data_IF_054841083162
#
_entry.id   IF_054841083162
#
_cell.length_a   1.000
_cell.length_b   1.000
_cell.length_c   1.000
_cell.angle_alpha   90.00
_cell.angle_beta   90.00
_cell.angle_gamma   90.00
#
_symmetry.space_group_name_H-M   'P 1'
#
loop_
_entity.id
_entity.type
_entity.pdbx_description
1 polymer ?
#
# COMPACT_ATOMS: atom_id res chain seq x y z
N UNK A 1 24.49 -10.43 -34.83
CA UNK A 1 23.59 -9.51 -34.67
C UNK A 1 23.18 -9.10 -33.37
N UNK A 2 23.29 -7.70 -32.65
CA UNK A 2 22.48 -7.45 -31.25
C UNK A 2 20.84 -8.09 -31.32
N UNK A 3 20.43 -8.82 -30.65
CA UNK A 3 18.99 -9.44 -30.05
C UNK A 3 18.64 -8.03 -30.01
N UNK A 4 17.06 -7.89 -30.28
CA UNK A 4 16.38 -6.67 -29.45
C UNK A 4 15.96 -6.97 -28.17
N UNK A 5 16.39 -6.11 -26.96
CA UNK A 5 16.22 -6.70 -25.98
C UNK A 5 14.55 -6.03 -25.54
N UNK A 6 13.70 -6.40 -25.36
CA UNK A 6 12.37 -6.08 -25.40
C UNK A 6 12.39 -5.31 -23.91
N UNK A 7 12.99 -5.82 -22.73
CA UNK A 7 12.44 -5.58 -21.33
C UNK A 7 12.49 -3.94 -20.80
N UNK A 8 13.73 -3.49 -21.05
CA UNK A 8 14.23 -1.39 -20.86
C UNK A 8 13.12 -1.09 -21.81
N UNK A 9 12.61 -1.78 -22.75
CA UNK A 9 11.52 -0.73 -23.51
C UNK A 9 10.15 -0.78 -23.01
N UNK A 10 9.69 -1.83 -22.56
CA UNK A 10 8.39 -2.45 -21.88
C UNK A 10 8.62 -1.72 -20.22
N UNK A 11 9.79 -1.72 -19.67
CA UNK A 11 9.48 -1.09 -18.09
C UNK A 11 9.59 0.35 -18.06
N UNK A 12 10.69 1.15 -19.38
CA UNK A 12 10.04 2.32 -19.50
C UNK A 12 8.63 3.04 -19.94
N UNK A 13 7.64 1.81 -20.86
CA UNK A 13 6.69 2.34 -20.55
C UNK A 13 6.28 1.53 -19.96
N UNK A 14 6.05 0.85 -19.27
CA UNK A 14 4.63 0.55 -18.05
C UNK A 14 5.13 1.51 -16.57
N UNK A 15 5.97 1.62 -16.69
CA UNK A 15 6.44 2.30 -15.44
C UNK A 15 6.28 3.84 -15.68
N UNK A 16 6.30 4.56 -16.79
CA UNK A 16 5.34 6.09 -17.15
C UNK A 16 3.74 5.82 -16.98
N UNK A 17 3.32 4.15 -17.35
CA UNK A 17 1.85 4.65 -16.64
C UNK A 17 1.54 4.54 -15.68
N UNK A 18 2.32 3.88 -14.95
CA UNK A 18 1.84 2.87 -13.56
C UNK A 18 2.54 3.62 -12.53
N UNK A 19 3.43 4.54 -12.41
CA UNK A 19 4.37 4.82 -11.75
C UNK A 19 3.20 5.94 -10.64
N UNK A 20 2.25 6.51 -10.95
CA UNK A 20 1.30 7.41 -10.27
C UNK A 20 0.83 6.47 -9.50
N UNK A 21 0.23 5.20 -9.62
CA UNK A 21 -0.53 3.81 -9.06
C UNK A 21 -0.10 3.34 -8.15
N UNK A 22 1.73 3.69 -8.08
CA UNK A 22 2.70 2.87 -7.48
C UNK A 22 2.59 3.72 -6.25
N UNK A 23 3.22 5.08 -6.59
CA UNK A 23 3.08 6.21 -5.88
C UNK A 23 2.15 5.92 -4.38
N UNK A 24 0.93 6.20 -5.39
CA UNK A 24 -0.30 6.35 -4.11
C UNK A 24 -0.27 5.21 -3.07
N UNK A 25 -0.05 3.93 -3.78
CA UNK A 25 -0.22 2.74 -3.51
C UNK A 25 0.81 2.89 -2.20
N UNK A 26 1.76 3.50 -2.03
CA UNK A 26 3.26 3.42 -1.31
C UNK A 26 2.56 4.22 -0.68
N UNK A 27 2.07 5.76 -0.87
CA UNK A 27 1.66 6.14 0.32
C UNK A 27 0.26 6.23 0.96
N UNK A 28 -0.41 5.50 0.32
CA UNK A 28 -1.86 4.97 1.49
C UNK A 28 -1.55 3.66 2.28
N UNK A 29 -0.16 2.68 1.62
CA UNK A 29 0.38 2.13 2.73
C UNK A 29 0.91 2.53 3.95
N UNK A 30 1.62 3.48 3.80
CA UNK A 30 2.50 4.27 4.93
C UNK A 30 1.18 4.69 5.55
N UNK A 31 0.57 5.90 5.21
CA UNK A 31 -0.75 6.34 5.79
C UNK A 31 -1.54 5.01 6.32
N UNK A 32 -1.98 4.05 6.31
CA UNK A 32 -2.60 3.05 7.29
C UNK A 32 -1.52 2.32 8.00
N UNK A 33 -0.63 2.35 7.64
CA UNK A 33 0.50 1.51 8.59
C UNK A 33 1.17 2.19 9.71
N UNK A 34 0.76 3.78 9.32
CA UNK A 34 0.86 4.67 11.08
C UNK A 34 -0.69 5.16 11.52
N UNK A 35 -1.49 4.66 10.53
CA UNK A 35 -2.94 5.20 11.69
C UNK A 35 -3.18 3.89 12.40
N UNK A 36 -3.08 2.38 11.66
CA UNK A 36 -3.17 0.97 12.39
C UNK A 36 -1.88 1.19 13.92
N UNK A 37 -1.04 1.40 13.69
CA UNK A 37 0.09 1.42 14.40
C UNK A 37 -0.19 2.23 15.83
N UNK A 38 -1.18 3.48 15.54
CA UNK A 38 -0.96 4.38 16.37
C UNK A 38 -2.73 3.60 17.01
N UNK A 39 -3.36 2.82 17.41
CA UNK A 39 -4.67 2.32 17.58
C UNK A 39 -3.83 1.92 19.16
N UNK A 40 -4.73 2.86 19.82
CA UNK A 40 -4.31 2.41 21.28
C UNK A 40 -5.51 1.58 22.04
N UNK A 41 -4.97 1.01 23.53
CA UNK A 41 -6.14 0.44 24.08
C UNK A 41 -7.63 0.76 24.30
N UNK A 42 -7.69 2.13 24.28
CA UNK A 42 -8.43 3.60 24.72
C UNK A 42 -9.64 2.93 23.28
N UNK A 43 -8.71 2.85 22.32
CA UNK A 43 -9.48 3.13 21.02
C UNK A 43 -10.18 1.70 21.17
N UNK A 44 -9.43 0.44 21.32
CA UNK A 44 -10.10 -1.08 21.64
C UNK A 44 -11.41 -0.75 22.73
N UNK A 45 -11.42 -0.34 24.29
CA UNK A 45 -12.30 -0.31 24.55
C UNK A 45 -13.54 0.75 23.90
N UNK A 46 -13.71 1.38 23.31
CA UNK A 46 -14.37 2.31 22.60
C UNK A 46 -15.16 1.56 21.43
N UNK A 47 -14.31 0.92 21.15
CA UNK A 47 -14.75 0.16 19.89
C UNK A 47 -15.99 -1.12 20.13
N UNK A 48 -17.38 -1.03 19.84
CA UNK A 48 -18.09 -2.06 19.83
C UNK A 48 -17.51 -3.14 18.89
N UNK A 49 -17.22 -3.25 17.79
CA UNK A 49 -16.52 -4.01 17.18
C UNK A 49 -15.55 -5.16 18.20
N UNK A 50 -14.96 -4.58 18.66
CA UNK A 50 -13.37 -4.74 19.29
C UNK A 50 -14.36 -5.79 20.69
N UNK A 51 -15.12 -5.24 20.91
CA UNK A 51 -15.38 -5.54 22.10
C UNK A 51 -17.02 -6.95 21.89
N UNK A 52 -17.28 -6.95 20.62
CA UNK A 52 -18.20 -7.81 20.16
C UNK A 52 -17.26 -9.02 20.34
N UNK A 53 -16.09 -9.05 19.48
CA UNK A 53 -15.14 -10.04 19.35
C UNK A 53 -14.36 -10.55 20.56
N UNK A 54 -13.91 -9.93 21.27
CA UNK A 54 -13.40 -10.54 22.42
C UNK A 54 -13.75 -11.42 23.24
N UNK A 55 -13.25 -12.84 22.23
CA UNK A 55 -14.09 -14.11 22.85
C UNK A 55 -12.67 -14.31 23.98
#
# INVERSE_FOLDING_TARGET
MRLFDPWPVFFKREWKRCWPFLTGFAVTGVLITKLTAGLTEEDAKNSKFVQQHRR
#
